data_IF_389784446787
#
_entry.id   IF_389784446787
#
_cell.length_a   1.000
_cell.length_b   1.000
_cell.length_c   1.000
_cell.angle_alpha   90.00
_cell.angle_beta   90.00
_cell.angle_gamma   90.00
#
_symmetry.space_group_name_H-M   'P 1'
#
loop_
_entity.id
_entity.type
_entity.pdbx_description
1 polymer ?
#
# COMPACT_ATOMS: atom_id res chain seq x y z
N UNK A 1 65.56 20.64 1.79
CA UNK A 1 65.72 20.37 2.82
C UNK A 1 65.19 19.14 3.97
N UNK A 2 65.15 17.84 3.93
CA UNK A 2 64.89 16.82 4.19
C UNK A 2 64.69 16.56 5.74
N UNK A 3 63.70 16.31 6.21
CA UNK A 3 63.03 15.89 7.40
C UNK A 3 62.22 14.41 7.67
N UNK A 4 62.74 13.07 7.86
CA UNK A 4 61.88 12.05 8.00
C UNK A 4 61.19 12.05 9.04
N UNK A 5 60.83 10.79 9.21
CA UNK A 5 60.22 10.08 9.93
C UNK A 5 59.17 10.39 11.21
N UNK A 6 58.53 9.49 11.25
CA UNK A 6 57.43 8.85 12.44
C UNK A 6 56.44 8.00 12.65
N UNK A 7 56.93 6.38 12.52
CA UNK A 7 56.25 5.12 11.92
C UNK A 7 55.73 4.63 13.52
N UNK A 8 54.50 4.66 14.49
CA UNK A 8 54.15 4.13 15.18
C UNK A 8 52.84 2.97 14.75
N UNK A 9 53.39 1.60 14.84
CA UNK A 9 52.61 0.66 14.71
C UNK A 9 51.70 0.53 16.19
N UNK A 10 50.60 0.27 16.52
CA UNK A 10 49.72 -0.66 17.24
C UNK A 10 49.45 -1.73 17.21
N UNK A 11 49.95 -3.07 17.64
CA UNK A 11 49.40 -3.94 17.61
C UNK A 11 48.66 -4.17 18.62
N UNK A 12 47.38 -5.16 17.86
CA UNK A 12 46.13 -4.73 18.65
C UNK A 12 45.33 -6.76 18.45
N UNK A 13 46.26 -7.74 19.28
CA UNK A 13 45.85 -8.93 19.43
C UNK A 13 44.60 -8.80 20.22
N UNK A 14 43.38 -9.18 19.88
CA UNK A 14 42.63 -9.87 21.03
C UNK A 14 41.46 -10.75 20.30
N UNK A 15 41.38 -12.40 20.71
CA UNK A 15 40.48 -12.86 20.68
C UNK A 15 39.51 -13.06 20.19
N UNK A 16 39.41 -14.33 19.31
CA UNK A 16 37.80 -15.17 19.09
C UNK A 16 37.17 -15.33 20.14
N UNK A 17 35.83 -15.26 19.83
CA UNK A 17 35.10 -16.16 20.58
C UNK A 17 33.70 -16.36 19.67
N UNK A 18 33.57 -17.29 19.40
CA UNK A 18 32.67 -17.87 18.83
C UNK A 18 31.37 -18.15 19.99
N UNK A 19 30.09 -17.71 19.32
CA UNK A 19 28.95 -18.13 20.21
C UNK A 19 27.92 -18.17 19.03
N UNK A 20 27.46 -19.31 18.73
CA UNK A 20 26.53 -19.86 18.11
C UNK A 20 25.51 -20.23 19.75
N UNK A 21 24.06 -20.32 18.92
CA UNK A 21 23.01 -20.48 19.87
C UNK A 21 22.54 -21.29 18.72
N UNK A 22 22.58 -22.70 18.59
CA UNK A 22 21.40 -23.54 18.34
C UNK A 22 20.68 -24.23 19.57
N UNK A 23 19.36 -24.41 18.46
CA UNK A 23 18.51 -25.76 18.78
C UNK A 23 18.18 -25.31 20.44
N UNK A 24 16.45 -25.28 20.07
CA UNK A 24 15.23 -26.02 20.70
C UNK A 24 14.17 -25.59 19.61
N UNK A 25 13.12 -26.04 19.19
CA UNK A 25 12.93 -27.55 19.14
C UNK A 25 11.78 -27.50 20.70
N UNK A 26 10.79 -26.86 20.85
CA UNK A 26 9.91 -27.30 21.59
C UNK A 26 8.57 -26.87 20.70
N UNK A 27 8.01 -27.65 20.22
CA UNK A 27 6.80 -28.66 21.02
C UNK A 27 5.36 -28.34 20.21
N UNK A 28 4.97 -29.65 19.24
CA UNK A 28 4.37 -30.59 20.18
C UNK A 28 2.54 -30.22 20.29
N UNK A 29 2.16 -30.53 19.15
CA UNK A 29 0.63 -30.52 18.69
C UNK A 29 -0.22 -31.48 20.36
N UNK A 30 -0.68 -31.19 21.29
CA UNK A 30 -1.56 -31.83 21.82
C UNK A 30 -3.31 -31.23 21.90
N UNK A 31 -3.98 -31.57 20.96
CA UNK A 31 -5.43 -31.84 20.51
C UNK A 31 -6.02 -32.78 21.45
N UNK A 32 -5.93 -32.32 22.85
CA UNK A 32 -6.54 -33.47 23.70
C UNK A 32 -8.13 -33.99 23.15
N UNK A 33 -8.53 -34.70 22.73
CA UNK A 33 -10.03 -35.14 22.67
C UNK A 33 -10.43 -35.35 24.52
N UNK A 34 -11.39 -34.13 24.39
CA UNK A 34 -11.85 -34.98 25.94
C UNK A 34 -12.90 -35.81 25.45
N UNK A 35 -13.02 -37.12 25.58
CA UNK A 35 -13.69 -38.10 25.41
C UNK A 35 -14.31 -38.19 26.86
N UNK A 36 -15.53 -37.32 26.88
CA UNK A 36 -16.31 -37.40 28.24
C UNK A 36 -17.20 -38.94 28.32
N UNK A 37 -16.66 -39.75 29.48
CA UNK A 37 -17.24 -40.63 29.94
C UNK A 37 -18.47 -40.60 30.35
N UNK A 38 -19.74 -40.73 29.87
CA UNK A 38 -20.99 -40.85 30.02
C UNK A 38 -21.61 -42.65 30.35
N UNK A 39 -22.12 -42.87 31.11
CA UNK A 39 -22.15 -44.55 32.05
C UNK A 39 -23.00 -44.65 31.12
N UNK A 40 -23.18 -46.16 30.94
CA UNK A 40 -24.12 -47.14 30.36
C UNK A 40 -25.21 -47.31 31.07
N UNK A 41 -26.58 -47.29 30.72
CA UNK A 41 -27.89 -47.74 31.33
C UNK A 41 -27.98 -49.33 31.44
N UNK A 42 -27.93 -49.62 32.23
CA UNK A 42 -28.54 -50.93 32.48
C UNK A 42 -29.91 -51.24 31.32
N UNK A 43 -29.68 -52.44 30.79
CA UNK A 43 -30.42 -52.80 29.60
C UNK A 43 -31.78 -53.98 30.68
N UNK A 44 -33.15 -53.25 30.90
CA UNK A 44 -33.98 -54.27 31.27
C UNK A 44 -34.38 -55.39 30.57
N UNK A 45 -34.74 -56.62 30.94
CA UNK A 45 -35.18 -57.70 30.07
C UNK A 45 -36.69 -57.93 29.21
N UNK A 46 -36.24 -57.99 27.72
CA UNK A 46 -37.87 -58.38 27.52
C UNK A 46 -38.97 -58.90 28.34
N UNK A 47 -40.11 -57.90 28.13
CA UNK A 47 -41.37 -59.19 28.15
C UNK A 47 -42.63 -58.79 27.32
N UNK A 48 -42.96 -59.29 26.47
CA UNK A 48 -44.54 -59.77 26.77
C UNK A 48 -45.10 -59.08 25.03
N UNK A 49 -45.22 -59.79 24.15
CA UNK A 49 -45.95 -59.50 22.96
C UNK A 49 -48.09 -59.18 24.03
N UNK A 50 -48.70 -58.46 22.91
CA UNK A 50 -49.26 -59.04 21.82
C UNK A 50 -49.97 -58.16 20.29
N UNK A 51 -50.04 -58.49 19.89
CA UNK A 51 -51.14 -58.52 18.07
C UNK A 51 -50.89 -57.22 17.35
N UNK A 52 -50.63 -57.84 15.86
CA UNK A 52 -50.89 -57.52 14.88
C UNK A 52 -52.19 -56.68 14.76
N UNK A 53 -52.51 -55.13 14.66
CA UNK A 53 -53.52 -55.29 13.94
C UNK A 53 -53.27 -53.63 14.01
N UNK A 54 -52.86 -53.27 12.71
CA UNK A 54 -52.89 -51.76 12.03
C UNK A 54 -51.66 -51.87 10.80
N UNK A 55 -52.54 -52.42 10.12
CA UNK A 55 -51.85 -52.46 8.39
C UNK A 55 -51.91 -51.12 7.93
N UNK A 56 -53.18 -50.20 8.30
CA UNK A 56 -54.19 -49.34 7.36
C UNK A 56 -53.71 -47.84 7.74
N UNK A 57 -53.42 -47.63 8.92
CA UNK A 57 -52.47 -46.07 8.86
C UNK A 57 -51.39 -45.21 8.95
N UNK A 58 -50.73 -46.54 8.22
CA UNK A 58 -49.28 -46.08 7.75
C UNK A 58 -48.89 -45.24 6.58
N UNK A 59 -49.87 -44.52 5.79
CA UNK A 59 -49.77 -44.21 4.72
C UNK A 59 -49.52 -42.53 5.04
N UNK A 60 -50.29 -42.27 5.92
CA UNK A 60 -51.08 -40.79 6.17
C UNK A 60 -50.08 -40.23 7.36
N UNK A 61 -49.21 -40.73 7.73
CA UNK A 61 -48.29 -40.63 8.29
C UNK A 61 -46.91 -40.12 8.50
N UNK A 62 -46.23 -40.51 7.11
CA UNK A 62 -45.53 -40.55 5.92
C UNK A 62 -45.13 -39.13 5.56
N UNK A 63 -46.41 -38.32 4.89
CA UNK A 63 -46.86 -37.13 4.58
C UNK A 63 -46.64 -35.96 5.90
N UNK A 64 -47.15 -36.54 6.76
CA UNK A 64 -46.87 -35.62 8.08
C UNK A 64 -45.33 -35.23 8.49
N UNK A 65 -44.37 -36.56 8.37
CA UNK A 65 -43.15 -36.50 8.98
C UNK A 65 -42.34 -35.90 7.76
N UNK A 66 -42.71 -35.66 6.40
CA UNK A 66 -41.81 -35.27 5.76
C UNK A 66 -42.23 -33.55 5.42
N UNK A 67 -43.14 -33.22 5.75
CA UNK A 67 -43.84 -31.94 5.91
C UNK A 67 -42.92 -31.53 6.88
N UNK A 68 -42.81 -31.90 8.33
CA UNK A 68 -42.37 -31.58 9.46
C UNK A 68 -40.51 -31.58 9.37
N UNK A 69 -39.78 -32.51 8.62
CA UNK A 69 -38.71 -32.51 8.17
C UNK A 69 -38.47 -31.24 7.16
N UNK A 70 -39.00 -30.86 6.16
CA UNK A 70 -39.13 -29.87 5.20
C UNK A 70 -38.87 -28.41 6.52
N UNK A 71 -40.04 -28.27 6.99
CA UNK A 71 -39.78 -27.26 7.62
C UNK A 71 -38.85 -26.40 8.94
N UNK A 72 -38.60 -27.95 9.32
CA UNK A 72 -36.92 -28.06 10.10
C UNK A 72 -36.00 -27.61 9.11
N UNK A 73 -35.96 -27.65 8.16
CA UNK A 73 -35.09 -27.53 7.04
C UNK A 73 -35.07 -26.23 6.79
N UNK A 74 -35.63 -25.92 6.14
CA UNK A 74 -36.41 -23.88 6.37
C UNK A 74 -35.89 -23.22 7.59
N UNK A 75 -36.42 -23.61 8.46
CA UNK A 75 -36.07 -22.96 10.19
C UNK A 75 -34.94 -22.81 9.88
N UNK A 76 -33.70 -23.94 9.95
CA UNK A 76 -32.34 -24.17 10.08
C UNK A 76 -31.48 -23.29 9.05
N UNK A 77 -32.19 -22.87 7.83
CA UNK A 77 -31.52 -22.00 6.67
C UNK A 77 -31.94 -20.66 7.02
N UNK A 78 -33.06 -20.65 7.95
CA UNK A 78 -33.63 -19.32 8.06
C UNK A 78 -32.45 -18.61 9.25
N UNK A 79 -31.77 -19.67 10.40
CA UNK A 79 -31.23 -19.35 11.30
C UNK A 79 -30.03 -19.14 10.85
N UNK A 80 -29.32 -19.83 9.82
CA UNK A 80 -28.03 -19.88 9.18
C UNK A 80 -28.32 -18.39 8.15
N UNK A 81 -29.13 -17.92 7.64
CA UNK A 81 -28.72 -16.54 6.90
C UNK A 81 -29.00 -15.67 7.96
N UNK A 82 -29.63 -15.73 8.92
CA UNK A 82 -29.87 -14.55 10.00
C UNK A 82 -28.59 -14.42 10.90
N UNK A 83 -28.07 -15.43 11.35
CA UNK A 83 -26.69 -15.35 11.82
C UNK A 83 -25.12 -14.72 10.84
N UNK A 84 -25.27 -15.18 9.49
CA UNK A 84 -24.50 -14.56 8.89
C UNK A 84 -25.19 -13.12 8.31
N UNK A 85 -26.26 -12.87 8.40
CA UNK A 85 -26.48 -10.94 8.63
C UNK A 85 -25.45 -10.57 9.82
N UNK A 86 -26.21 -10.93 10.84
CA UNK A 86 -25.40 -10.71 12.30
C UNK A 86 -23.93 -10.92 11.96
N UNK A 87 -23.51 -11.23 11.58
CA UNK A 87 -21.81 -11.42 11.36
C UNK A 87 -21.37 -10.49 10.22
N UNK A 88 -22.16 -10.33 9.59
CA UNK A 88 -21.82 -8.68 8.54
C UNK A 88 -22.46 -7.71 9.37
N UNK A 89 -23.03 -7.53 9.73
CA UNK A 89 -23.12 -6.21 10.65
C UNK A 89 -22.29 -5.84 11.60
N UNK A 90 -21.77 -7.27 11.99
CA UNK A 90 -20.93 -6.39 12.99
C UNK A 90 -19.06 -6.02 12.44
N UNK A 91 -18.96 -7.11 11.36
CA UNK A 91 -18.02 -6.36 10.56
C UNK A 91 -18.01 -5.13 10.11
N UNK A 92 -18.72 -4.86 9.34
CA UNK A 92 -19.30 -3.53 8.99
C UNK A 92 -19.25 -1.85 10.00
N UNK A 93 -19.71 -2.77 11.42
CA UNK A 93 -19.56 -1.83 12.53
C UNK A 93 -18.13 -1.85 13.17
N UNK A 94 -17.11 -3.02 13.12
CA UNK A 94 -15.95 -2.61 13.26
C UNK A 94 -15.42 -2.10 12.35
N UNK A 95 -15.61 -1.84 11.08
CA UNK A 95 -15.09 -1.32 10.12
C UNK A 95 -14.76 0.15 10.06
N UNK A 96 -16.11 0.42 10.42
CA UNK A 96 -16.96 2.20 10.91
C UNK A 96 -16.07 2.55 12.03
N UNK A 97 -15.89 1.35 12.54
CA UNK A 97 -15.17 2.11 14.52
C UNK A 97 -13.68 2.52 13.98
N UNK A 98 -12.88 1.66 13.14
CA UNK A 98 -11.16 1.88 12.82
C UNK A 98 -11.26 2.64 11.90
N UNK A 99 -12.31 3.30 10.63
CA UNK A 99 -12.20 4.54 9.96
C UNK A 99 -12.81 5.66 10.87
N UNK A 100 -13.32 5.48 12.11
CA UNK A 100 -13.71 6.66 12.93
C UNK A 100 -12.35 7.10 14.02
N UNK A 101 -11.85 5.75 14.21
CA UNK A 101 -10.07 6.04 15.31
C UNK A 101 -9.31 6.62 14.39
N UNK A 102 -9.02 5.72 13.36
CA UNK A 102 -8.25 6.58 11.80
C UNK A 102 -8.37 8.11 11.59
N UNK A 103 -9.50 8.52 11.75
CA UNK A 103 -10.02 10.12 10.90
C UNK A 103 -9.66 10.63 12.36
N UNK A 104 -9.96 10.26 13.12
CA UNK A 104 -9.64 10.57 14.64
C UNK A 104 -8.17 11.13 15.43
N UNK A 105 -7.40 10.21 14.83
CA UNK A 105 -5.50 10.66 15.01
C UNK A 105 -5.36 11.05 13.64
N UNK A 106 -5.83 10.89 12.60
CA UNK A 106 -5.42 11.99 11.32
C UNK A 106 -5.50 13.44 11.71
N UNK A 107 -6.88 13.86 12.46
CA UNK A 107 -7.52 15.09 13.07
C UNK A 107 -6.21 15.98 13.91
N UNK A 108 -6.04 14.82 14.82
CA UNK A 108 -5.27 15.04 15.94
C UNK A 108 -3.84 15.76 15.64
N UNK A 109 -2.93 14.37 14.08
CA UNK A 109 -1.98 14.87 13.62
C UNK A 109 -2.10 16.68 12.90
N UNK A 110 -3.06 17.26 12.59
CA UNK A 110 -3.40 17.70 11.71
C UNK A 110 -3.62 19.01 12.94
N UNK A 111 -4.11 19.32 13.84
CA UNK A 111 -4.09 19.86 14.73
C UNK A 111 -2.94 20.34 15.36
N UNK A 112 -1.89 19.44 15.18
CA UNK A 112 -0.35 19.01 16.01
C UNK A 112 0.15 20.25 15.33
N UNK A 113 0.14 20.00 13.78
CA UNK A 113 0.37 20.55 12.81
C UNK A 113 0.32 22.24 12.37
N UNK A 114 -1.14 22.81 13.00
CA UNK A 114 -1.96 23.80 13.03
C UNK A 114 -1.47 24.63 14.38
N UNK A 115 -0.59 23.90 15.45
CA UNK A 115 -0.56 24.95 16.35
C UNK A 115 1.25 24.89 16.36
N UNK A 116 2.15 24.12 15.57
CA UNK A 116 3.43 24.36 15.19
C UNK A 116 3.58 25.38 14.16
N UNK A 117 2.91 25.49 13.41
CA UNK A 117 2.44 26.95 12.66
C UNK A 117 2.46 28.01 13.50
N UNK A 118 1.47 28.17 13.94
CA UNK A 118 1.27 29.32 15.01
C UNK A 118 2.40 29.13 16.00
N UNK A 119 2.87 28.66 16.36
CA UNK A 119 4.01 29.01 17.50
C UNK A 119 5.58 29.35 16.24
N UNK A 120 5.52 28.76 15.35
CA UNK A 120 6.76 29.39 14.59
C UNK A 120 6.37 31.37 14.03
N UNK A 121 4.62 30.78 13.91
CA UNK A 121 4.51 32.25 13.37
C UNK A 121 4.42 33.55 14.39
N UNK A 122 4.28 33.34 15.60
CA UNK A 122 4.85 34.33 16.62
C UNK A 122 5.94 34.19 17.04
N UNK A 123 7.02 32.93 16.83
CA UNK A 123 8.53 33.13 16.50
C UNK A 123 8.79 34.73 15.70
N UNK A 124 8.46 34.50 14.67
CA UNK A 124 9.15 35.04 13.73
C UNK A 124 8.21 36.91 14.36
N UNK A 125 7.15 36.85 14.60
CA UNK A 125 6.69 38.38 15.11
C UNK A 125 7.64 38.64 15.77
N UNK A 126 7.81 38.09 16.82
CA UNK A 126 8.87 38.31 18.21
C UNK A 126 10.71 38.87 17.71
N UNK A 127 10.80 38.00 16.44
CA UNK A 127 12.07 38.41 15.80
C UNK A 127 11.74 39.79 15.20
N UNK A 128 10.45 39.96 14.76
CA UNK A 128 10.16 41.15 13.88
C UNK A 128 9.86 42.47 14.68
N UNK A 129 9.63 42.13 16.02
CA UNK A 129 9.60 43.36 17.56
C UNK A 129 11.16 43.51 17.83
N UNK A 130 12.53 42.70 17.74
CA UNK A 130 13.87 43.38 18.14
C UNK A 130 13.74 44.43 17.11
N UNK A 131 14.41 45.55 18.11
CA UNK A 131 15.40 46.95 17.62
C UNK A 131 16.51 46.50 16.61
N UNK A 132 16.03 45.84 15.12
CA UNK A 132 17.43 46.14 14.71
C UNK A 132 17.91 47.22 14.63
N UNK A 133 19.73 46.92 15.03
CA UNK A 133 20.82 47.62 15.33
C UNK A 133 20.93 48.38 13.84
N UNK A 134 21.09 49.53 13.61
CA UNK A 134 20.75 50.66 12.62
C UNK A 134 22.40 50.70 11.66
N UNK A 135 23.01 49.57 11.67
CA UNK A 135 23.97 49.09 10.75
C UNK A 135 23.59 48.51 9.08
N UNK A 136 22.42 48.15 8.95
CA UNK A 136 22.04 47.58 7.47
C UNK A 136 20.98 48.18 6.86
N UNK A 137 21.01 49.43 6.21
CA UNK A 137 20.06 50.12 5.84
C UNK A 137 19.69 49.64 4.43
N UNK A 138 20.91 49.23 3.55
CA UNK A 138 20.99 48.75 2.35
C UNK A 138 20.56 47.16 1.96
N UNK A 139 20.97 46.15 2.87
CA UNK A 139 20.57 45.05 2.72
C UNK A 139 19.30 44.83 3.16
N UNK A 140 18.53 45.32 4.54
CA UNK A 140 17.40 45.20 4.90
C UNK A 140 16.34 45.73 3.69
N UNK A 141 16.46 46.54 2.42
CA UNK A 141 15.80 46.55 1.45
C UNK A 141 15.58 45.92 0.42
N UNK A 142 16.38 44.75 0.42
CA UNK A 142 16.61 43.65 -0.37
C UNK A 142 15.75 42.38 0.42
N UNK A 143 15.93 42.28 1.73
CA UNK A 143 15.37 41.36 2.18
C UNK A 143 13.96 41.76 2.57
N UNK A 144 13.48 42.73 2.61
CA UNK A 144 12.45 42.98 2.67
C UNK A 144 11.35 42.71 1.86
N UNK A 145 12.03 42.96 0.41
CA UNK A 145 11.14 42.90 -1.32
C UNK A 145 10.91 41.34 -1.36
N UNK A 146 11.78 40.42 -0.89
CA UNK A 146 11.50 39.16 -0.95
C UNK A 146 10.68 38.19 0.35
N UNK A 147 10.35 38.71 1.28
CA UNK A 147 9.37 38.83 3.02
C UNK A 147 7.97 39.15 2.16
N UNK A 148 7.81 40.49 1.38
CA UNK A 148 6.62 40.51 1.38
C UNK A 148 5.67 39.55 -0.18
N UNK A 149 6.98 39.24 -1.00
CA UNK A 149 6.18 38.07 -2.28
C UNK A 149 6.24 36.72 -1.62
N UNK A 150 6.67 36.23 -0.22
CA UNK A 150 6.36 35.15 0.27
C UNK A 150 5.16 34.90 1.21
N UNK A 151 5.15 36.63 1.73
CA UNK A 151 3.27 36.29 2.57
C UNK A 151 2.39 36.89 1.53
N UNK A 152 2.58 37.25 0.40
CA UNK A 152 1.47 37.22 -0.69
C UNK A 152 1.45 35.64 -1.10
N UNK A 153 2.25 35.13 -1.42
CA UNK A 153 2.16 33.48 -1.38
C UNK A 153 1.44 32.73 -0.74
N UNK A 154 1.75 33.23 0.41
CA UNK A 154 0.89 32.31 2.16
C UNK A 154 -0.12 33.03 2.11
N UNK A 155 -0.93 34.40 1.96
CA UNK A 155 -2.25 34.86 1.40
C UNK A 155 -3.18 34.26 0.29
N UNK A 156 -2.02 33.66 -0.66
CA UNK A 156 -2.60 33.18 -1.82
C UNK A 156 -3.36 31.46 -1.34
N UNK A 157 -1.95 30.61 -0.98
CA UNK A 157 -2.38 29.80 -0.27
C UNK A 157 -3.66 29.41 0.80
N UNK A 158 -3.75 30.35 1.50
CA UNK A 158 -4.65 30.81 2.82
C UNK A 158 -6.41 30.27 1.93
N UNK A 159 -6.54 31.26 0.68
CA UNK A 159 -7.36 31.79 -0.10
C UNK A 159 -7.35 30.30 -1.05
N UNK A 160 -6.91 29.45 -0.92
CA UNK A 160 -6.80 27.95 -1.85
C UNK A 160 -7.80 26.83 -1.08
N UNK A 161 -7.25 27.13 0.34
CA UNK A 161 -7.49 26.40 1.63
C UNK A 161 -9.10 26.63 1.92
N UNK A 162 -9.42 27.85 2.17
CA UNK A 162 -10.78 27.93 2.41
C UNK A 162 -11.23 27.91 0.92
N UNK A 163 -11.41 28.17 0.09
CA UNK A 163 -12.04 27.71 -1.11
C UNK A 163 -12.37 26.03 -1.04
N UNK A 164 -11.19 25.72 -0.57
CA UNK A 164 -11.34 24.01 -0.68
C UNK A 164 -12.07 23.52 0.73
N UNK A 165 -12.37 24.08 1.81
CA UNK A 165 -13.01 23.74 3.00
C UNK A 165 -14.32 23.76 2.39
N UNK A 166 -14.62 25.40 1.93
CA UNK A 166 -16.02 25.54 1.95
C UNK A 166 -16.90 24.73 0.68
N UNK A 167 -16.14 24.17 -0.29
CA UNK A 167 -16.58 23.04 -1.67
C UNK A 167 -16.64 21.97 -0.84
N UNK A 168 -15.94 21.58 0.13
CA UNK A 168 -15.81 20.20 1.11
C UNK A 168 -17.34 20.54 1.83
N UNK A 169 -17.66 21.26 2.69
CA UNK A 169 -19.28 21.40 3.52
C UNK A 169 -20.10 21.58 2.53
N UNK A 170 -20.10 22.02 1.35
CA UNK A 170 -21.13 22.05 0.48
C UNK A 170 -21.62 20.91 -0.24
N UNK A 171 -20.15 20.22 -0.67
CA UNK A 171 -20.70 18.25 -0.65
C UNK A 171 -21.40 17.57 0.22
N UNK A 172 -20.81 18.05 1.61
CA UNK A 172 -21.30 17.19 2.88
C UNK A 172 -22.62 17.65 3.33
N UNK A 173 -23.19 19.14 2.69
CA UNK A 173 -24.67 19.35 3.05
C UNK A 173 -25.40 18.77 1.83
N UNK A 174 -24.74 18.47 0.36
CA UNK A 174 -25.37 18.19 -0.60
C UNK A 174 -25.81 16.57 -0.06
N UNK A 175 -25.25 15.74 0.38
CA UNK A 175 -25.32 14.69 0.62
C UNK A 175 -25.85 14.17 2.00
N UNK A 176 -25.76 15.14 3.02
CA UNK A 176 -27.04 15.15 4.19
C UNK A 176 -28.20 14.91 3.08
N UNK A 177 -28.84 16.46 2.72
CA UNK A 177 -30.09 16.34 2.27
C UNK A 177 -30.71 15.41 1.20
N UNK A 178 -29.75 14.92 0.21
CA UNK A 178 -29.94 13.60 -0.67
C UNK A 178 -30.33 12.48 0.14
N UNK A 179 -29.71 12.10 1.65
CA UNK A 179 -30.19 11.04 2.87
C UNK A 179 -31.70 11.51 3.18
N UNK A 180 -31.85 13.15 3.59
CA UNK A 180 -32.96 12.82 3.74
C UNK A 180 -34.09 12.82 2.96
N UNK A 181 -33.75 13.26 1.56
CA UNK A 181 -34.88 12.86 0.55
C UNK A 181 -34.76 11.65 0.17
N UNK A 182 -34.09 10.98 -0.07
CA UNK A 182 -34.51 8.93 0.29
C UNK A 182 -35.22 8.63 1.33
N UNK A 183 -34.78 8.92 2.20
CA UNK A 183 -35.55 8.73 3.99
C UNK A 183 -36.93 8.96 3.44
N UNK A 184 -37.23 10.20 3.03
CA UNK A 184 -38.63 10.80 2.74
C UNK A 184 -39.41 10.22 1.61
N UNK A 185 -38.52 9.28 0.64
CA UNK A 185 -39.34 8.39 -0.41
C UNK A 185 -39.54 7.27 0.23
N UNK A 186 -38.43 6.72 0.82
CA UNK A 186 -39.16 5.53 1.59
C UNK A 186 -39.93 5.34 2.57
N UNK A 187 -39.88 6.53 3.33
CA UNK A 187 -41.33 6.78 4.22
C UNK A 187 -42.57 6.63 3.32
N UNK A 188 -42.74 7.52 2.39
CA UNK A 188 -43.83 7.67 1.34
C UNK A 188 -44.21 6.27 0.96
N UNK A 189 -43.33 5.19 0.40
CA UNK A 189 -42.98 3.74 -0.19
C UNK A 189 -44.40 2.92 1.01
N UNK A 190 -43.30 3.28 2.51
CA UNK A 190 -44.16 2.26 3.42
C UNK A 190 -45.43 2.48 3.30
N UNK A 191 -45.71 4.05 3.42
CA UNK A 191 -47.19 4.61 3.68
C UNK A 191 -47.91 3.98 2.99
N UNK A 192 -47.48 4.00 0.93
CA UNK A 192 -48.47 3.66 0.20
C UNK A 192 -48.83 1.83 0.45
N UNK A 193 -47.55 1.11 0.87
CA UNK A 193 -47.59 -0.76 1.38
C UNK A 193 -48.56 -0.37 2.02
N UNK A 194 -48.75 0.14 3.59
CA UNK A 194 -49.20 0.24 4.28
C UNK A 194 -51.37 0.01 4.51
N UNK A 195 -51.31 1.35 3.71
CA UNK A 195 -52.37 1.60 3.35
C UNK A 195 -53.28 0.37 2.02
N UNK A 196 -52.27 -0.46 1.19
CA UNK A 196 -52.83 -1.25 -0.06
C UNK A 196 -53.21 -2.37 1.29
N UNK A 197 -52.60 -2.77 1.94
CA UNK A 197 -52.89 -3.99 3.15
C UNK A 197 -53.86 -3.61 3.87
N UNK A 198 -54.13 -2.03 4.56
CA UNK A 198 -55.46 -1.86 4.55
C UNK A 198 -56.50 -1.99 4.18
N UNK A 199 -56.56 -1.79 2.77
CA UNK A 199 -57.97 -1.92 2.05
C UNK A 199 -58.16 -3.59 2.73
N UNK A 200 -59.56 -3.48 3.32
CA UNK A 200 -60.03 -5.19 2.92
C UNK A 200 -60.48 -5.70 2.04
N UNK A 201 -60.24 -7.05 1.70
CA UNK A 201 -60.88 -7.87 0.50
C UNK A 201 -62.39 -7.58 0.51
N UNK A 202 -62.71 -6.38 -0.18
CA UNK A 202 -63.76 -6.00 -0.03
C UNK A 202 -64.59 -6.26 -1.58
N UNK A 203 -64.55 -7.61 -1.85
CA UNK A 203 -66.03 -8.29 -2.75
C UNK A 203 -66.29 -7.85 -3.84
N UNK A 204 -64.91 -8.81 -4.88
CA UNK A 204 -65.18 -9.28 -5.68
C UNK A 204 -65.89 -10.38 -5.82
N UNK A 205 -67.72 -10.22 -5.59
CA UNK A 205 -68.64 -11.18 -6.15
C UNK A 205 -68.72 -10.16 -7.92
N UNK A 206 -68.33 -10.81 -8.41
CA UNK A 206 -68.97 -10.56 -9.93
C UNK A 206 -68.74 -11.72 -10.57
N UNK A 207 -69.93 -12.09 -11.34
CA UNK A 207 -70.50 -13.32 -12.11
C UNK A 207 -69.34 -13.91 -13.42
N UNK A 208 -69.67 -14.82 -13.39
CA UNK A 208 -69.07 -15.71 -14.56
C UNK A 208 -69.58 -15.09 -15.59
N UNK A 209 -68.41 -15.08 -16.62
CA UNK A 209 -68.99 -14.95 -18.16
C UNK A 209 -67.14 -15.68 -18.62
N UNK A 210 -67.29 -16.99 -18.97
CA UNK A 210 -66.64 -17.79 -20.10
C UNK A 210 -66.40 -17.17 -21.24
N UNK A 211 -65.59 -16.97 -21.81
CA UNK A 211 -64.89 -16.66 -23.49
C UNK A 211 -63.74 -17.70 -23.38
N UNK A 212 -63.88 -19.09 -24.06
CA UNK A 212 -63.19 -19.19 -25.02
C UNK A 212 -62.04 -18.46 -25.92
N UNK A 213 -61.20 -19.00 -26.64
CA UNK A 213 -60.19 -18.90 -27.57
C UNK A 213 -59.23 -17.76 -27.58
N UNK A 214 -57.73 -18.16 -27.24
CA UNK A 214 -57.00 -19.36 -28.25
C UNK A 214 -56.10 -17.77 -29.33
N UNK A 215 -54.78 -18.11 -28.77
CA UNK A 215 -53.66 -17.83 -30.16
C UNK A 215 -52.13 -17.45 -29.01
N UNK A 216 -51.40 -18.15 -29.81
CA UNK A 216 -50.14 -17.92 -29.79
C UNK A 216 -49.05 -17.90 -29.07
N UNK A 217 -48.10 -18.83 -29.91
CA UNK A 217 -46.82 -19.19 -29.28
C UNK A 217 -45.57 -17.51 -29.45
N UNK A 218 -44.99 -17.39 -28.99
CA UNK A 218 -44.39 -16.28 -28.69
C UNK A 218 -42.72 -16.90 -28.41
N UNK A 219 -41.69 -16.92 -29.11
CA UNK A 219 -40.24 -17.73 -28.61
C UNK A 219 -39.54 -17.19 -28.16
N UNK A 220 -38.75 -17.58 -27.22
CA UNK A 220 -37.90 -17.01 -26.84
C UNK A 220 -36.45 -16.79 -27.48
N UNK A 221 -36.27 -15.19 -27.04
CA UNK A 221 -35.33 -14.49 -27.49
C UNK A 221 -33.80 -15.09 -27.11
N UNK A 222 -32.48 -14.98 -28.26
CA UNK A 222 -31.39 -15.45 -27.99
C UNK A 222 -30.59 -14.85 -27.12
N UNK A 223 -30.15 -15.85 -26.36
CA UNK A 223 -28.59 -14.99 -25.57
C UNK A 223 -27.45 -14.57 -26.54
N UNK A 224 -26.90 -13.53 -26.27
CA UNK A 224 -25.61 -12.81 -26.53
C UNK A 224 -24.36 -13.99 -26.24
N UNK A 225 -23.88 -14.58 -27.26
CA UNK A 225 -22.63 -15.20 -26.82
C UNK A 225 -21.36 -14.45 -26.12
N UNK A 226 -21.12 -14.40 -25.32
CA UNK A 226 -19.64 -14.18 -24.92
C UNK A 226 -18.35 -14.15 -25.71
N UNK A 227 -17.69 -13.10 -26.19
CA UNK A 227 -15.70 -13.53 -26.84
C UNK A 227 -15.32 -14.43 -26.13
N UNK A 228 -14.60 -15.14 -26.57
CA UNK A 228 -13.39 -16.18 -26.03
C UNK A 228 -12.36 -15.48 -26.43
N UNK A 229 -12.06 -14.62 -25.93
CA UNK A 229 -10.54 -14.09 -26.32
C UNK A 229 -9.20 -14.94 -26.03
N UNK A 230 -8.46 -15.49 -27.26
CA UNK A 230 -7.46 -16.84 -27.43
C UNK A 230 -6.32 -16.16 -26.80
N UNK A 231 -6.10 -16.57 -25.76
CA UNK A 231 -4.99 -16.44 -25.52
C UNK A 231 -3.26 -17.01 -25.80
N UNK A 232 -2.97 -16.10 -26.34
CA UNK A 232 -1.55 -16.70 -27.68
C UNK A 232 -0.49 -16.71 -26.38
N UNK A 233 -0.22 -18.28 -26.38
CA UNK A 233 1.22 -18.63 -25.88
C UNK A 233 2.37 -18.84 -26.44
N UNK A 234 2.81 -17.09 -25.94
CA UNK A 234 4.12 -16.43 -25.91
C UNK A 234 5.40 -17.70 -26.22
N UNK A 235 6.05 -17.53 -27.14
CA UNK A 235 7.36 -18.75 -26.86
C UNK A 235 8.29 -18.88 -26.09
N UNK A 236 9.26 -19.59 -25.53
CA UNK A 236 10.34 -19.91 -24.36
C UNK A 236 11.37 -19.59 -24.79
N UNK A 237 11.61 -18.81 -23.62
CA UNK A 237 12.52 -17.50 -23.65
C UNK A 237 13.75 -17.49 -24.11
N UNK A 238 14.41 -16.88 -25.29
CA UNK A 238 15.79 -16.83 -25.37
C UNK A 238 16.25 -16.43 -24.70
N UNK A 239 17.73 -17.09 -23.73
CA UNK A 239 18.76 -16.69 -23.30
C UNK A 239 19.28 -15.20 -23.45
N UNK A 240 18.96 -14.53 -22.14
CA UNK A 240 19.65 -12.59 -22.47
C UNK A 240 21.16 -13.11 -22.48
N UNK A 241 21.40 -12.33 -23.42
CA UNK A 241 23.05 -11.97 -23.93
C UNK A 241 24.16 -11.60 -22.34
N UNK A 242 24.94 -12.61 -22.18
CA UNK A 242 25.78 -12.08 -20.63
C UNK A 242 26.14 -10.58 -20.57
N UNK A 243 25.63 -10.35 -19.53
CA UNK A 243 25.73 -8.90 -19.01
C UNK A 243 27.17 -7.82 -18.84
N UNK A 244 27.16 -7.14 -19.89
CA UNK A 244 28.83 -6.20 -19.47
C UNK A 244 28.24 -5.62 -18.50
N UNK A 245 28.95 -5.27 -17.68
CA UNK A 245 29.03 -4.57 -16.30
C UNK A 245 29.75 -3.15 -16.88
N UNK A 246 29.07 -1.81 -16.71
CA UNK A 246 29.73 -1.18 -16.62
C UNK A 246 31.29 -0.52 -16.43
N UNK A 247 31.80 -0.30 -17.24
CA UNK A 247 33.50 -0.73 -17.12
C UNK A 247 33.79 0.37 -15.55
N UNK A 248 33.72 -0.75 -14.71
CA UNK A 248 34.52 -0.44 -13.38
C UNK A 248 36.07 -0.23 -13.55
N UNK A 249 36.72 0.89 -13.49
CA UNK A 249 38.18 0.86 -13.44
C UNK A 249 38.53 0.72 -12.27
N UNK A 250 39.37 -0.79 -12.57
CA UNK A 250 40.09 -0.94 -11.27
C UNK A 250 40.98 -0.46 -10.07
N UNK A 251 40.02 0.13 -9.57
CA UNK A 251 40.99 0.95 -8.51
C UNK A 251 40.22 0.20 -7.44
N UNK A 252 40.55 0.24 -6.13
CA UNK A 252 40.24 -0.88 -4.50
C UNK A 252 39.19 0.17 -3.92
N UNK A 253 38.19 -0.21 -4.88
CA UNK A 253 37.54 0.03 -4.11
C UNK A 253 36.69 -0.30 -3.06
N UNK A 254 36.90 0.51 -1.74
CA UNK A 254 36.85 0.04 -0.38
C UNK A 254 35.53 0.60 0.13
N UNK A 255 34.62 -0.44 0.29
CA UNK A 255 33.14 -0.48 0.54
C UNK A 255 33.13 -0.72 1.60
N UNK A 256 32.92 1.25 2.26
CA UNK A 256 31.98 1.28 3.96
C UNK A 256 30.68 0.66 3.99
N UNK A 257 30.20 -0.37 4.96
CA UNK A 257 29.04 -0.93 4.56
C UNK A 257 27.97 0.14 4.25
N UNK A 258 26.95 -0.71 3.81
CA UNK A 258 25.52 -0.09 3.32
C UNK A 258 25.03 -0.41 4.70
N UNK A 259 24.61 0.50 4.80
CA UNK A 259 23.40 1.03 6.24
C UNK A 259 22.20 0.76 5.39
N UNK A 260 21.61 -0.62 5.23
CA UNK A 260 20.27 -0.61 4.26
C UNK A 260 19.55 -1.08 6.10
N UNK A 261 18.60 0.00 6.39
CA UNK A 261 17.56 -0.12 7.01
C UNK A 261 16.54 -1.04 6.38
N UNK A 262 16.37 -2.24 6.76
CA UNK A 262 15.22 -3.39 5.78
C UNK A 262 13.47 -2.74 6.60
N UNK A 263 13.10 -2.28 5.40
CA UNK A 263 11.35 -1.38 5.43
C UNK A 263 11.11 -2.85 5.44
N UNK A 264 9.62 -2.54 6.90
CA UNK A 264 8.57 -4.24 6.59
C UNK A 264 8.12 -4.09 4.90
N UNK A 265 7.87 -5.69 4.96
CA UNK A 265 6.85 -6.27 3.59
C UNK A 265 6.32 -5.09 3.16
N UNK A 266 6.61 -4.94 1.72
CA UNK A 266 5.94 -3.41 0.90
C UNK A 266 6.41 -2.35 0.54
N UNK A 267 7.40 -1.89 1.35
CA UNK A 267 7.91 -0.60 0.97
C UNK A 267 8.90 -0.29 0.54
N UNK A 268 8.94 -1.37 -0.52
CA UNK A 268 10.49 -1.15 -1.55
C UNK A 268 12.01 -1.50 -1.13
N UNK A 269 12.61 -1.00 -1.84
CA UNK A 269 14.27 -1.30 -1.20
C UNK A 269 14.99 -0.52 -0.12
N UNK A 270 13.84 0.16 0.11
CA UNK A 270 14.17 1.77 1.07
C UNK A 270 15.38 2.50 1.52
N UNK A 271 15.72 2.68 2.75
CA UNK A 271 16.97 3.67 2.62
C UNK A 271 17.97 3.32 2.80
N UNK A 272 19.00 4.55 2.48
CA UNK A 272 20.77 3.73 2.93
C UNK A 272 21.43 4.95 2.07
N UNK A 273 22.84 4.43 2.44
CA UNK A 273 23.61 5.28 1.60
C UNK A 273 24.63 4.37 1.64
N UNK A 274 25.72 5.18 0.57
CA UNK A 274 26.38 3.84 0.44
C UNK A 274 28.04 5.31 -0.33
N UNK A 275 29.25 4.91 0.32
CA UNK A 275 29.97 5.85 -0.11
C UNK A 275 31.45 4.79 -0.71
N UNK A 276 31.38 5.19 -2.27
CA UNK A 276 33.27 4.69 -3.02
C UNK A 276 33.77 6.06 -2.84
N UNK A 277 35.46 5.57 -3.09
CA UNK A 277 36.53 6.14 -3.01
C UNK A 277 37.62 5.77 -4.08
N UNK A 278 38.19 7.36 -4.66
CA UNK A 278 39.33 7.06 -5.44
C UNK A 278 38.51 6.27 -6.65
N UNK A 279 36.89 7.38 -7.06
CA UNK A 279 36.78 6.57 -8.57
C UNK A 279 37.33 7.75 -9.08
N UNK A 280 37.23 7.70 -10.88
CA UNK A 280 37.48 8.76 -11.71
C UNK A 280 36.22 8.36 -12.90
N UNK A 281 35.51 10.11 -12.70
CA UNK A 281 34.64 10.19 -13.23
C UNK A 281 34.78 11.42 -14.24
N UNK A 282 34.57 10.77 -15.49
CA UNK A 282 35.52 11.75 -16.67
C UNK A 282 36.75 12.16 -16.71
N UNK A 283 37.26 13.48 -16.28
CA UNK A 283 38.36 13.83 -16.10
C UNK A 283 39.25 13.49 -14.34
N UNK A 284 37.98 14.01 -14.07
CA UNK A 284 38.13 13.88 -12.08
C UNK A 284 37.80 12.97 -11.43
N UNK A 285 39.39 12.99 -10.73
CA UNK A 285 39.78 12.18 -9.80
C UNK A 285 38.94 12.49 -8.73
N UNK A 286 38.25 11.14 -8.33
CA UNK A 286 36.98 11.74 -6.98
C UNK A 286 37.62 11.01 -5.77
N UNK A 287 38.10 11.59 -4.87
CA UNK A 287 38.58 11.17 -3.49
C UNK A 287 37.89 10.39 -2.90
N UNK A 288 36.29 10.61 -2.61
CA UNK A 288 34.76 10.00 -2.00
C UNK A 288 33.77 10.60 -2.76
N UNK A 289 32.93 9.49 -3.05
CA UNK A 289 31.78 9.63 -3.74
C UNK A 289 30.22 9.08 -2.82
N UNK A 290 29.75 9.76 -1.85
CA UNK A 290 28.23 9.34 -1.02
C UNK A 290 27.23 9.19 -1.40
N UNK A 291 26.39 8.00 -1.74
CA UNK A 291 25.16 8.21 -2.62
C UNK A 291 24.27 8.10 -1.51
N UNK A 292 23.31 8.72 -0.98
CA UNK A 292 21.88 8.61 -0.22
C UNK A 292 20.60 7.96 -1.36
N UNK A 293 20.00 7.21 -0.98
CA UNK A 293 18.97 7.31 -1.66
C UNK A 293 17.41 6.55 -0.54
N UNK A 294 16.59 6.77 -0.91
CA UNK A 294 15.12 6.42 -0.34
C UNK A 294 14.07 5.70 -1.48
N UNK A 295 14.33 4.39 -1.88
CA UNK A 295 13.52 4.00 -2.56
C UNK A 295 11.75 3.18 -1.98
N UNK A 296 11.37 3.84 -2.46
CA UNK A 296 9.69 3.63 -1.59
C UNK A 296 8.46 3.33 -2.92
N UNK A 297 7.41 3.06 -2.16
CA UNK A 297 6.34 3.17 -3.02
C UNK A 297 5.49 3.94 -2.25
N UNK A 298 4.55 4.46 -3.15
CA UNK A 298 3.90 5.87 -2.86
C UNK A 298 2.48 5.35 -3.53
N UNK A 299 1.40 5.33 -3.01
CA UNK A 299 0.46 4.94 -3.66
C UNK A 299 0.17 3.40 -4.62
N UNK A 300 0.82 2.84 -4.52
CA UNK A 300 0.76 1.72 -4.97
C UNK A 300 2.05 1.85 -6.33
N UNK A 301 2.49 3.18 -7.22
CA UNK A 301 3.72 3.35 -7.63
C UNK A 301 5.01 3.52 -6.86
N UNK A 302 6.24 2.84 -7.43
CA UNK A 302 7.43 3.11 -6.83
C UNK A 302 8.40 4.00 -6.69
N UNK A 303 8.52 4.75 -5.97
CA UNK A 303 9.03 6.12 -5.79
C UNK A 303 10.82 5.80 -5.64
N UNK A 304 11.62 6.62 -6.43
CA UNK A 304 12.91 6.81 -6.79
C UNK A 304 13.39 8.40 -5.83
N UNK A 305 13.75 8.25 -4.67
CA UNK A 305 14.24 9.56 -4.29
C UNK A 305 15.57 9.16 -3.96
N UNK A 306 16.77 10.49 -4.24
CA UNK A 306 17.97 10.23 -3.52
C UNK A 306 18.78 11.40 -4.44
N UNK A 307 20.61 11.45 -4.07
CA UNK A 307 21.00 12.21 -4.09
C UNK A 307 22.54 11.81 -3.89
N UNK A 308 24.01 12.51 -4.37
CA UNK A 308 25.24 12.25 -3.57
C UNK A 308 25.51 13.61 -3.39
N UNK A 309 26.82 13.73 -2.45
CA UNK A 309 28.04 14.33 -2.31
C UNK A 309 28.99 13.73 -3.11
N UNK A 310 30.05 14.72 -3.61
CA UNK A 310 31.43 14.23 -3.80
C UNK A 310 32.64 14.89 -3.17
N UNK A 311 33.67 14.55 -3.09
CA UNK A 311 34.91 15.48 -2.65
C UNK A 311 35.68 14.73 -3.54
N UNK A 312 36.91 15.94 -4.55
CA UNK A 312 37.99 16.19 -4.79
C UNK A 312 38.39 17.43 -5.33
N UNK A 313 39.35 17.90 -6.00
CA UNK A 313 39.86 18.87 -6.55
C UNK A 313 39.18 19.81 -6.86
N UNK A 314 39.24 21.09 -5.94
CA UNK A 314 38.26 22.32 -6.31
C UNK A 314 38.46 23.09 -7.57
N UNK A 315 39.12 22.71 -8.28
CA UNK A 315 38.88 23.19 -9.96
C UNK A 315 38.41 22.19 -10.87
N UNK A 316 37.97 20.77 -10.02
CA UNK A 316 37.34 19.49 -10.82
C UNK A 316 35.82 20.28 -10.50
N UNK A 317 35.09 19.69 -11.54
CA UNK A 317 33.53 19.75 -12.29
C UNK A 317 33.46 18.42 -13.04
N UNK A 318 32.32 17.45 -12.45
CA UNK A 318 31.97 16.72 -13.05
C UNK A 318 30.99 16.86 -14.10
N UNK A 319 31.04 15.56 -15.36
CA UNK A 319 30.29 16.01 -16.59
C UNK A 319 28.88 16.69 -16.09
N UNK A 320 27.85 17.38 -17.06
CA UNK A 320 26.63 17.72 -16.50
C UNK A 320 25.95 16.44 -16.94
N UNK A 321 26.43 15.41 -17.68
CA UNK A 321 25.85 14.29 -18.10
C UNK A 321 25.88 12.91 -16.62
N UNK A 322 26.67 13.30 -15.64
CA UNK A 322 26.62 12.59 -14.55
C UNK A 322 25.45 12.36 -14.16
N UNK A 323 25.33 10.60 -14.33
CA UNK A 323 24.18 10.20 -13.52
C UNK A 323 24.48 8.82 -12.41
N UNK A 324 23.36 8.78 -11.71
CA UNK A 324 24.31 7.33 -10.63
C UNK A 324 23.03 6.64 -10.99
N UNK A 325 23.79 5.06 -10.61
CA UNK A 325 23.06 4.08 -11.05
C UNK A 325 22.85 3.09 -10.15
N UNK A 326 21.87 2.94 -9.26
CA UNK A 326 21.54 1.83 -8.05
C UNK A 326 21.52 0.73 -8.49
N UNK A 327 22.49 -0.70 -8.37
CA UNK A 327 21.84 -1.65 -8.54
C UNK A 327 20.87 -2.07 -7.11
N UNK A 328 19.60 -2.85 -8.00
CA UNK A 328 18.90 -3.37 -6.80
C UNK A 328 18.91 -4.88 -7.07
N UNK A 329 18.31 -5.38 -6.24
CA UNK A 329 18.71 -7.28 -6.32
C UNK A 329 17.39 -7.68 -5.44
N UNK A 330 17.07 -9.23 -5.71
CA UNK A 330 16.86 -9.93 -4.83
C UNK A 330 17.69 -10.60 -5.02
N UNK A 331 17.55 -11.55 -3.68
CA UNK A 331 18.42 -13.00 -3.61
C UNK A 331 17.72 -14.35 -4.36
N UNK A 332 18.52 -14.66 -5.46
CA UNK A 332 18.28 -15.75 -6.18
C UNK A 332 17.73 -15.42 -7.90
N UNK A 333 17.25 -14.10 -7.75
CA UNK A 333 16.60 -13.21 -8.39
C UNK A 333 17.61 -12.48 -9.53
N UNK A 334 17.81 -12.11 -10.99
CA UNK A 334 18.44 -11.21 -11.20
C UNK A 334 18.10 -9.39 -11.10
N UNK A 335 18.51 -8.86 -11.17
CA UNK A 335 18.53 -7.14 -10.67
C UNK A 335 18.68 -6.54 -11.62
N UNK A 336 18.65 -5.42 -11.33
CA UNK A 336 18.52 -4.23 -12.56
C UNK A 336 18.97 -2.80 -11.77
N UNK A 337 19.31 -1.98 -12.83
CA UNK A 337 19.98 -0.41 -12.31
C UNK A 337 18.81 0.67 -12.25
N UNK A 338 18.60 1.63 -11.58
CA UNK A 338 17.85 2.79 -11.07
C UNK A 338 18.56 3.51 -11.17
N UNK A 339 17.77 4.45 -12.54
CA UNK A 339 19.14 5.78 -12.52
C UNK A 339 18.49 6.69 -11.36
N UNK A 340 19.49 7.59 -10.84
CA UNK A 340 19.40 8.37 -10.18
C UNK A 340 19.80 9.99 -10.89
N UNK A 341 19.03 10.63 -11.62
CA UNK A 341 19.71 11.87 -11.92
C UNK A 341 19.42 13.49 -11.52
N UNK A 342 20.09 13.43 -10.14
CA UNK A 342 20.22 14.81 -9.46
C UNK A 342 21.20 16.10 -10.19
N UNK A 343 20.68 16.96 -9.90
CA UNK A 343 21.47 18.37 -10.54
C UNK A 343 23.10 18.11 -10.01
N UNK A 344 24.25 17.95 -10.98
CA UNK A 344 25.42 17.92 -10.76
C UNK A 344 25.73 19.04 -9.74
N UNK A 345 26.62 18.40 -8.36
CA UNK A 345 26.66 19.66 -7.65
C UNK A 345 28.30 19.55 -7.76
N UNK A 346 29.03 20.97 -7.11
CA UNK A 346 30.48 20.98 -6.66
C UNK A 346 30.61 20.35 -5.94
N UNK A 347 32.32 19.85 -5.71
CA UNK A 347 32.70 19.12 -4.72
C UNK A 347 32.97 19.81 -3.70
N UNK A 348 32.14 18.84 -2.62
CA UNK A 348 31.49 18.99 -1.06
C UNK A 348 30.52 19.71 -1.11
N UNK A 349 29.55 20.10 -1.89
CA UNK A 349 28.23 19.99 -1.79
C UNK A 349 27.26 18.87 -2.11
N UNK A 350 26.04 18.97 -1.26
CA UNK A 350 24.91 18.21 -1.44
C UNK A 350 24.37 18.19 -2.85
N UNK A 351 23.96 17.13 -4.17
CA UNK A 351 23.28 17.58 -4.92
C UNK A 351 21.84 16.79 -4.55
N UNK A 352 20.99 18.14 -5.15
CA UNK A 352 19.32 17.71 -5.34
C UNK A 352 18.79 16.78 -6.14
N UNK A 353 17.88 15.73 -5.76
CA UNK A 353 16.83 15.42 -6.73
C UNK A 353 15.75 15.69 -6.48
N UNK A 354 14.76 15.71 -7.47
CA UNK A 354 13.30 15.57 -7.26
C UNK A 354 12.99 14.07 -7.30
N UNK A 355 12.47 14.06 -6.70
CA UNK A 355 11.38 12.64 -6.54
C UNK A 355 10.87 12.30 -7.37
N UNK A 356 11.14 11.22 -8.13
CA UNK A 356 10.16 10.38 -8.99
C UNK A 356 9.40 9.45 -9.13
N UNK A 357 8.77 9.00 -9.46
CA UNK A 357 8.11 8.14 -9.98
C UNK A 357 7.83 7.21 -11.61
N UNK A 358 9.03 6.36 -11.53
CA UNK A 358 9.20 5.61 -12.94
C UNK A 358 7.67 4.83 -12.84
N UNK A 359 7.23 4.66 -14.17
CA UNK A 359 6.69 3.18 -14.54
C UNK A 359 7.49 1.82 -14.38
N UNK A 360 6.42 1.26 -13.34
CA UNK A 360 7.15 -0.60 -13.45
C UNK A 360 7.77 -1.04 -13.85
N UNK A 361 7.35 -1.09 -15.43
CA UNK A 361 8.10 -1.68 -16.61
C UNK A 361 9.67 -0.85 -17.23
N UNK A 362 9.69 0.44 -17.01
CA UNK A 362 10.60 0.68 -16.69
C UNK A 362 12.06 1.29 -15.74
N UNK A 363 11.69 0.59 -14.78
CA UNK A 363 12.07 0.98 -13.31
C UNK A 363 13.24 0.31 -13.08
N UNK A 364 13.41 -0.76 -13.48
CA UNK A 364 14.74 -1.41 -13.82
C UNK A 364 15.38 -1.70 -14.81
N UNK A 365 16.35 -1.31 -15.09
CA UNK A 365 16.98 -1.64 -16.79
C UNK A 365 18.31 -2.04 -16.40
N UNK A 366 19.00 -2.83 -17.58
CA UNK A 366 20.10 -2.67 -18.15
C UNK A 366 21.38 -1.10 -18.71
N UNK A 367 22.44 -0.97 -18.17
CA UNK A 367 23.10 -0.01 -18.63
C UNK A 367 24.01 -0.17 -19.53
N UNK A 368 24.43 0.66 -20.58
CA UNK A 368 25.89 1.11 -21.14
C UNK A 368 25.97 1.84 -21.32
N UNK A 369 27.07 2.30 -20.08
CA UNK A 369 27.47 3.53 -20.21
C UNK A 369 26.06 4.55 -19.58
N UNK A 370 26.20 5.29 -19.48
CA UNK A 370 24.95 6.39 -19.21
C UNK A 370 23.99 6.33 -19.93
N UNK A 371 23.56 4.66 -21.02
CA UNK A 371 22.03 4.69 -22.04
C UNK A 371 21.72 3.31 -21.46
N UNK A 372 20.35 3.75 -20.88
CA UNK A 372 19.41 2.83 -20.60
C UNK A 372 18.81 1.88 -21.99
N UNK A 373 19.22 0.53 -21.61
CA UNK A 373 18.71 -0.62 -22.45
C UNK A 373 17.90 -1.76 -22.45
N UNK A 374 18.09 -2.60 -21.69
CA UNK A 374 17.25 -3.58 -21.50
C UNK A 374 16.44 -3.92 -20.00
N UNK A 375 15.38 -3.12 -20.20
CA UNK A 375 14.26 -3.17 -19.02
C UNK A 375 13.81 -4.33 -18.29
N UNK A 376 13.68 -5.08 -17.42
CA UNK A 376 13.09 -6.05 -16.52
C UNK A 376 11.68 -5.86 -17.00
N UNK A 377 10.73 -7.30 -17.42
CA UNK A 377 9.41 -7.03 -17.78
C UNK A 377 8.80 -6.53 -16.45
N UNK A 378 7.91 -5.75 -16.32
CA UNK A 378 6.80 -5.01 -15.04
C UNK A 378 6.71 -5.83 -14.06
N UNK A 379 6.47 -6.97 -14.12
CA UNK A 379 5.82 -8.14 -12.72
C UNK A 379 7.33 -8.48 -12.29
N UNK A 380 8.01 -9.00 -12.98
CA UNK A 380 9.63 -9.29 -12.49
C UNK A 380 10.21 -8.32 -12.17
N UNK A 381 9.83 -7.03 -12.33
CA UNK A 381 10.70 -5.61 -11.41
C UNK A 381 9.78 -5.62 -10.43
N UNK A 382 8.75 -5.57 -10.75
CA UNK A 382 7.86 -5.59 -9.24
C UNK A 382 8.18 -5.85 -7.89
N UNK A 383 8.21 -7.08 -8.25
CA UNK A 383 8.67 -8.37 -7.25
C UNK A 383 10.31 -7.74 -6.80
N UNK A 384 11.26 -7.55 -7.57
CA UNK A 384 12.54 -6.93 -7.22
C UNK A 384 12.77 -5.70 -6.47
N UNK A 385 11.71 -4.72 -6.53
CA UNK A 385 11.13 -3.84 -6.32
C UNK A 385 10.74 -3.73 -4.42
N UNK A 386 9.84 -4.84 -4.83
CA UNK A 386 9.35 -4.96 -3.34
C UNK A 386 9.96 -5.89 -2.57
N UNK A 387 10.83 -6.82 -2.54
CA UNK A 387 11.56 -7.60 -1.71
C UNK A 387 13.02 -7.79 -2.19
N UNK A 388 13.51 -7.05 -2.93
CA UNK A 388 15.31 -6.69 -3.15
C UNK A 388 15.55 -5.54 -2.28
N UNK A 389 16.93 -5.72 -2.12
CA UNK A 389 17.83 -4.51 -1.53
C UNK A 389 18.86 -3.68 -3.12
N UNK A 390 19.15 -2.21 -2.20
CA UNK A 390 20.23 -2.11 -3.34
C UNK A 390 21.26 -2.71 -2.46
N UNK A 391 22.60 -3.04 -3.97
CA UNK A 391 23.67 -3.98 -3.79
C UNK A 391 24.89 -3.18 -3.93
N UNK A 392 24.64 -2.42 -4.79
CA UNK A 392 25.45 -1.46 -4.78
C UNK A 392 25.16 -0.18 -6.15
N UNK A 393 26.28 0.90 -6.02
CA UNK A 393 26.11 1.65 -7.43
C UNK A 393 27.39 1.93 -8.27
N UNK A 394 26.83 2.20 -9.65
CA UNK A 394 27.91 2.81 -10.44
C UNK A 394 27.45 4.45 -10.79
N UNK A 395 28.80 4.84 -11.23
CA UNK A 395 28.45 6.46 -11.93
C UNK A 395 29.14 6.24 -13.38
N UNK A 396 27.93 6.51 -14.02
CA UNK A 396 28.37 7.04 -15.55
C UNK A 396 28.13 8.66 -15.86
N UNK A 397 28.73 8.75 -17.21
CA UNK A 397 28.40 9.79 -17.69
C UNK A 397 28.62 10.48 -19.62
#
# INVERSE_FOLDING_TARGET
>A
MSRRAGCAAALGVLFCAAAAPGWAQQGGGLFSQAVGGGAAPAVPPASGAPAADSLFSGAVRSGEIEAAQEQAAREREARRLAEEQRQQALREAAQRREEEERAATEAEAEQRRARALREERERTERIADQPQPDFLGDAARRIGAGVQTDLERLRRTERMVERHERQRLERERQAQWERERQQQAEAQRREREAGQRQRPAETQHGPDTTATAAGGPSAPAAAPASPSTSFATGTAGTPLPARVEPGSSGAGVRIEAASAEANGAGQGPGRGSMTKRNLTVGRCGVESFTVHWNLGVLLGEPTVDGGYTWQGPADCELPSTTVVLLYVRRAGEPGGWVELSPAVPRAGQPSFNAAGSPSSGQLLCSYDAARRTDCLAAQAAARVWRDGAVGDFAVAW
#
